data_IF_983267613821
#
_entry.id   IF_983267613821
#
_cell.length_a   1.000
_cell.length_b   1.000
_cell.length_c   1.000
_cell.angle_alpha   90.00
_cell.angle_beta   90.00
_cell.angle_gamma   90.00
#
_symmetry.space_group_name_H-M   'P 1'
#
loop_
_entity.id
_entity.type
_entity.pdbx_description
1 polymer ?
#
# COMPACT_ATOMS: atom_id res chain seq x y z
N UNK A 1 17.84 -12.24 11.64
CA UNK A 1 16.26 -12.15 12.60
C UNK A 1 15.97 -11.21 12.63
N UNK A 2 15.99 -9.93 12.06
CA UNK A 2 14.92 -8.70 11.82
C UNK A 2 14.04 -8.94 10.59
N UNK A 3 14.87 -9.72 9.55
CA UNK A 3 13.93 -9.64 8.40
C UNK A 3 12.32 -10.39 8.38
N UNK A 4 13.05 -11.91 9.03
CA UNK A 4 12.12 -12.84 8.88
C UNK A 4 10.76 -12.16 9.70
N UNK A 5 11.00 -11.76 10.97
CA UNK A 5 9.90 -10.97 11.76
C UNK A 5 9.46 -9.55 10.64
N UNK A 6 9.81 -8.79 10.29
CA UNK A 6 9.07 -7.90 9.27
C UNK A 6 8.64 -8.43 8.14
N UNK A 7 8.71 -9.68 7.44
CA UNK A 7 8.45 -10.62 6.55
C UNK A 7 6.61 -11.05 7.16
N UNK A 8 6.71 -11.49 8.14
CA UNK A 8 6.06 -12.25 8.92
C UNK A 8 4.54 -11.44 9.01
N UNK A 9 5.24 -10.46 9.67
CA UNK A 9 4.12 -8.75 9.66
C UNK A 9 3.30 -8.22 8.63
N UNK A 10 3.88 -8.66 7.74
CA UNK A 10 3.69 -8.13 6.31
C UNK A 10 2.51 -9.14 5.82
N UNK A 11 3.04 -10.43 5.67
CA UNK A 11 1.96 -11.54 5.75
C UNK A 11 0.67 -11.51 6.92
N UNK A 12 1.12 -11.18 7.92
CA UNK A 12 0.10 -11.25 8.68
C UNK A 12 -0.50 -9.88 9.50
N UNK A 13 -1.09 -9.11 8.78
CA UNK A 13 -1.16 -7.66 9.44
C UNK A 13 -1.74 -7.58 10.15
N UNK A 14 -1.64 -6.61 11.17
CA UNK A 14 -2.94 -6.34 11.91
C UNK A 14 -3.39 -5.51 11.25
N UNK A 15 -4.80 -6.10 12.28
CA UNK A 15 -6.23 -5.26 11.84
C UNK A 15 -6.99 -4.05 12.06
N UNK A 16 -6.51 -3.38 11.26
CA UNK A 16 -7.30 -1.94 11.90
C UNK A 16 -8.34 -1.36 11.61
N UNK A 17 -9.02 -0.55 13.11
CA UNK A 17 -10.22 -0.41 12.45
C UNK A 17 -10.40 1.40 12.81
N UNK A 18 -10.87 1.83 11.82
CA UNK A 18 -11.65 3.34 11.76
C UNK A 18 -13.50 3.38 11.90
N UNK A 19 -13.87 4.14 12.44
CA UNK A 19 -15.37 4.04 12.65
C UNK A 19 -16.03 2.99 12.69
N UNK A 20 -15.37 2.00 12.90
CA UNK A 20 -15.93 1.01 13.26
C UNK A 20 -16.12 0.10 12.10
N UNK A 21 -15.58 1.01 10.80
CA UNK A 21 -14.73 -0.15 9.96
C UNK A 21 -13.67 -0.78 10.31
N UNK A 22 -13.95 -1.93 9.70
CA UNK A 22 -12.04 -3.13 10.07
C UNK A 22 -11.73 -3.18 8.43
N UNK A 23 -10.43 -2.00 8.41
CA UNK A 23 -9.78 -2.46 7.04
C UNK A 23 -8.91 -3.69 6.71
N UNK A 24 -9.20 -4.03 5.43
CA UNK A 24 -8.72 -5.15 4.86
C UNK A 24 -6.98 -4.58 4.17
N UNK A 25 -6.48 -5.49 4.48
CA UNK A 25 -4.96 -5.27 4.03
C UNK A 25 -5.06 -4.82 2.56
N UNK A 26 -3.93 -3.85 2.45
CA UNK A 26 -4.16 -2.97 1.02
C UNK A 26 -3.84 -3.80 0.07
N UNK A 27 -4.02 -4.04 -1.26
CA UNK A 27 -3.46 -5.02 -2.17
C UNK A 27 -3.54 -3.68 -3.40
N UNK A 28 -2.80 -3.97 -4.70
CA UNK A 28 -2.32 -3.85 -5.65
C UNK A 28 -3.83 -3.26 -6.56
N UNK A 29 -4.94 -3.58 -6.47
CA UNK A 29 -5.78 -3.44 -6.97
C UNK A 29 -6.20 -1.85 -6.07
N UNK A 30 -6.37 -2.28 -4.88
CA UNK A 30 -7.05 -1.29 -3.51
C UNK A 30 -6.11 0.12 -4.32
N UNK A 31 -5.02 -0.23 -4.23
CA UNK A 31 -3.61 1.21 -4.19
C UNK A 31 -4.22 1.96 -5.89
N UNK A 32 -4.36 1.17 -6.81
CA UNK A 32 -5.10 1.55 -8.39
C UNK A 32 -6.67 2.30 -8.36
N UNK A 33 -7.08 1.43 -7.61
CA UNK A 33 -8.32 2.14 -7.55
C UNK A 33 -8.25 3.54 -6.46
N UNK A 34 -7.71 3.49 -5.66
CA UNK A 34 -7.69 4.79 -4.81
C UNK A 34 -6.73 5.75 -5.75
N UNK A 35 -5.92 5.63 -6.27
CA UNK A 35 -5.21 6.38 -7.61
C UNK A 35 -6.10 6.94 -8.35
N UNK A 36 -7.38 5.92 -9.16
CA UNK A 36 -7.98 6.46 -10.11
C UNK A 36 -9.12 7.60 -9.77
N UNK A 37 -9.28 7.41 -8.68
CA UNK A 37 -10.23 8.39 -7.31
C UNK A 37 -9.48 9.22 -7.06
N UNK A 38 -8.04 9.40 -7.65
CA UNK A 38 -7.25 10.77 -7.57
C UNK A 38 -7.81 11.27 -5.82
N UNK A 39 -7.72 10.09 -5.21
CA UNK A 39 -7.30 10.17 -3.61
C UNK A 39 -5.98 10.72 -3.29
N UNK A 40 -6.37 11.78 -2.22
CA UNK A 40 -5.44 12.74 -1.36
C UNK A 40 -5.06 11.69 -0.62
N UNK A 41 -4.66 10.78 -0.05
CA UNK A 41 -4.18 10.04 0.48
C UNK A 41 -3.24 8.90 -0.47
N UNK A 42 -3.14 8.75 -1.74
CA UNK A 42 -2.19 8.44 -2.52
C UNK A 42 -1.24 9.68 -3.21
N UNK A 43 -2.29 10.78 -3.64
CA UNK A 43 -2.07 11.30 -4.58
C UNK A 43 -1.27 12.84 -4.24
N UNK A 44 -1.48 12.73 -2.80
CA UNK A 44 -1.34 14.22 -1.75
C UNK A 44 -2.00 14.83 -1.74
N UNK A 45 -2.19 16.18 -1.37
CA UNK A 45 -2.86 17.49 -0.77
C UNK A 45 -4.49 16.80 -0.24
N UNK A 46 -5.33 17.87 0.02
CA UNK A 46 -6.27 18.36 1.02
C UNK A 46 -7.31 17.22 1.07
N UNK A 47 -7.52 16.94 2.77
CA UNK A 47 -8.08 15.45 2.69
C UNK A 47 -9.68 16.15 3.50
N UNK A 48 -10.66 16.21 2.75
CA UNK A 48 -12.03 16.58 3.11
C UNK A 48 -12.56 14.99 3.34
N UNK A 49 -13.81 15.62 3.99
CA UNK A 49 -14.61 14.13 4.52
C UNK A 49 -15.44 13.25 3.30
N UNK A 50 -15.45 13.68 2.09
CA UNK A 50 -16.01 13.17 0.85
C UNK A 50 -14.96 11.98 0.91
N UNK A 51 -13.33 12.93 0.73
CA UNK A 51 -12.24 12.29 0.41
C UNK A 51 -11.90 10.53 1.20
N UNK A 52 -12.39 10.84 2.74
CA UNK A 52 -11.93 9.83 4.25
C UNK A 52 -13.35 8.63 3.92
N UNK A 53 -14.33 9.43 3.43
CA UNK A 53 -15.53 8.28 3.24
C UNK A 53 -15.11 7.60 1.76
N UNK A 54 -14.92 8.31 0.99
CA UNK A 54 -14.46 7.34 0.17
C UNK A 54 -13.09 6.10 -0.25
N UNK A 55 -12.10 6.61 0.67
CA UNK A 55 -10.92 5.62 1.31
C UNK A 55 -11.36 4.82 1.93
N UNK A 56 -11.89 4.82 3.48
CA UNK A 56 -12.86 4.08 4.19
C UNK A 56 -13.75 2.79 2.95
N UNK A 57 -14.59 3.66 2.34
CA UNK A 57 -15.44 2.53 1.52
C UNK A 57 -14.28 1.60 0.63
N UNK A 58 -13.09 2.07 0.20
CA UNK A 58 -12.33 1.17 -0.41
C UNK A 58 -11.77 0.45 0.25
N UNK A 59 -10.96 0.70 1.32
CA UNK A 59 -10.01 -0.17 2.04
C UNK A 59 -11.12 -0.75 2.86
N UNK A 60 -12.46 -1.06 3.42
CA UNK A 60 -13.22 -1.74 3.97
C UNK A 60 -13.57 -3.24 3.41
N UNK A 61 -13.68 -3.08 2.31
CA UNK A 61 -13.67 -4.30 1.30
C UNK A 61 -12.98 -5.09 0.32
N UNK A 62 -12.87 -6.10 -0.06
CA UNK A 62 -11.82 -6.67 -1.40
C UNK A 62 -12.44 -5.17 -2.44
N UNK A 63 -11.18 -5.11 -3.17
CA UNK A 63 -11.19 -4.18 -4.33
C UNK A 63 -12.35 -3.89 -5.52
N UNK A 64 -12.49 -5.19 -5.64
CA UNK A 64 -13.37 -5.28 -6.78
C UNK A 64 -15.24 -5.45 -6.03
N UNK A 65 -14.82 -5.33 -5.17
CA UNK A 65 -16.43 -4.70 -4.53
C UNK A 65 -16.71 -3.18 -4.36
N UNK A 66 -15.61 -3.18 -4.05
CA UNK A 66 -15.39 -1.35 -4.15
C UNK A 66 -15.31 -0.57 -5.08
N UNK A 67 -14.76 -1.67 -6.17
CA UNK A 67 -14.86 -0.66 -7.79
C UNK A 67 -16.46 -0.87 -8.29
N UNK A 68 -16.46 -1.89 -7.73
CA UNK A 68 -18.62 -2.00 -8.64
C UNK A 68 -19.43 -0.80 -7.78
N UNK A 69 -19.07 -0.85 -6.81
CA UNK A 69 -19.75 0.12 -5.40
C UNK A 69 -20.03 1.51 -6.36
N UNK A 70 -18.57 1.96 -6.24
CA UNK A 70 -18.39 3.31 -7.04
C UNK A 70 -18.93 3.42 -8.23
N UNK A 71 -18.94 2.38 -8.95
CA UNK A 71 -19.91 2.71 -10.30
C UNK A 71 -21.10 2.91 -10.39
N UNK A 72 -21.57 2.51 -9.45
CA UNK A 72 -23.06 2.30 -8.88
C UNK A 72 -23.70 3.78 -8.13
N UNK A 73 -24.58 4.40 -9.12
CA UNK A 73 -24.70 5.77 -8.82
C UNK A 73 -25.99 5.74 -7.07
N UNK A 74 -26.54 4.50 -7.05
CA UNK A 74 -26.99 4.67 -5.76
C UNK A 74 -26.25 3.72 -4.54
N UNK A 75 -25.26 3.70 -4.79
CA UNK A 75 -24.25 3.40 -3.55
C UNK A 75 -23.33 4.78 -3.09
N UNK A 76 -23.05 5.46 -4.68
CA UNK A 76 -22.39 6.90 -3.95
C UNK A 76 -23.50 7.80 -3.22
N UNK A 77 -24.61 7.66 -3.91
CA UNK A 77 -25.55 8.63 -2.97
C UNK A 77 -25.75 7.85 -1.55
N UNK A 78 -26.07 6.90 -1.25
CA UNK A 78 -26.12 5.97 0.12
C UNK A 78 -24.55 6.66 0.93
N UNK A 79 -23.55 6.08 0.49
CA UNK A 79 -22.50 6.22 0.98
C UNK A 79 -22.68 8.01 1.21
N UNK A 80 -22.75 9.44 0.79
CA UNK A 80 -22.79 10.54 1.11
C UNK A 80 -24.10 11.08 1.95
N UNK A 81 -25.39 9.88 2.09
CA UNK A 81 -26.38 10.66 2.89
C UNK A 81 -26.19 9.71 3.64
N UNK A 82 -25.74 8.28 4.49
CA UNK A 82 -25.95 7.42 5.41
C UNK A 82 -24.34 8.00 6.30
N UNK A 83 -23.44 7.48 5.75
CA UNK A 83 -22.06 8.38 6.02
C UNK A 83 -21.78 9.81 6.39
N UNK A 84 -22.35 10.29 5.39
CA UNK A 84 -22.21 11.92 5.40
C UNK A 84 -22.84 12.10 6.69
N UNK A 85 -23.65 11.80 6.86
CA UNK A 85 -24.66 12.57 8.30
C UNK A 85 -23.78 12.06 9.40
N UNK A 86 -23.62 10.45 9.47
CA UNK A 86 -22.61 10.03 10.39
C UNK A 86 -21.06 11.33 10.75
N UNK A 87 -20.73 11.34 9.51
CA UNK A 87 -19.49 12.22 10.07
C UNK A 87 -19.10 13.81 10.15
N UNK A 88 -20.83 13.82 10.00
CA UNK A 88 -20.84 15.46 10.23
C UNK A 88 -21.12 15.70 11.39
N UNK A 89 -21.37 14.23 11.92
CA UNK A 89 -21.74 14.13 13.90
C UNK A 89 -20.43 14.08 14.63
N UNK A 90 -19.78 13.54 13.96
CA UNK A 90 -18.24 13.28 14.36
C UNK A 90 -17.16 14.51 14.65
N UNK A 91 -17.15 14.30 16.09
CA UNK A 91 -15.95 15.74 16.35
C UNK A 91 -14.60 15.66 14.99
N UNK A 92 -13.86 16.64 14.64
CA UNK A 92 -13.10 16.72 14.19
C UNK A 92 -11.54 16.01 15.00
N UNK A 93 -11.49 16.07 15.67
CA UNK A 93 -10.57 15.73 16.25
C UNK A 93 -10.63 13.87 16.11
N UNK A 94 -12.05 13.26 15.85
CA UNK A 94 -12.02 11.74 15.45
C UNK A 94 -11.91 11.42 13.85
N UNK A 95 -12.46 12.77 12.85
CA UNK A 95 -11.92 12.74 11.98
C UNK A 95 -10.11 12.95 11.40
N UNK A 96 -9.70 13.73 12.26
CA UNK A 96 -8.16 13.79 12.18
C UNK A 96 -7.51 12.16 12.59
N UNK A 97 -7.87 11.44 13.63
CA UNK A 97 -7.41 10.50 14.32
C UNK A 97 -7.82 8.74 13.04
N UNK A 98 -8.56 9.27 12.42
CA UNK A 98 -9.18 8.47 11.44
C UNK A 98 -8.42 8.38 9.73
N UNK A 99 -7.95 9.78 9.76
CA UNK A 99 -7.00 9.96 8.78
C UNK A 99 -5.38 9.62 9.21
N UNK A 100 -5.18 9.98 10.29
CA UNK A 100 -3.78 9.34 10.46
C UNK A 100 -4.06 7.70 10.50
N UNK A 101 -4.79 7.19 10.88
CA UNK A 101 -4.47 5.59 10.81
C UNK A 101 -4.99 5.11 9.39
N UNK A 102 -5.15 5.61 8.75
CA UNK A 102 -5.52 5.45 7.07
C UNK A 102 -4.29 5.66 6.41
N UNK A 103 -3.63 6.82 6.65
CA UNK A 103 -2.01 6.90 6.22
C UNK A 103 -1.12 6.11 6.80
N UNK A 104 -1.07 5.86 8.02
CA UNK A 104 -0.50 4.60 8.73
C UNK A 104 -0.86 3.58 8.30
N UNK A 105 -1.79 2.99 7.75
CA UNK A 105 -2.42 2.10 7.26
C UNK A 105 -1.95 1.71 5.53
N UNK A 106 -2.05 2.88 4.77
CA UNK A 106 -1.10 2.82 3.23
C UNK A 106 0.40 2.74 4.10
N UNK A 107 0.93 3.57 4.15
CA UNK A 107 2.11 3.62 4.36
C UNK A 107 2.77 2.26 4.90
N UNK A 108 2.26 1.56 5.81
CA UNK A 108 2.76 0.16 5.98
C UNK A 108 2.34 -0.53 5.06
N UNK A 109 1.51 -0.61 3.79
CA UNK A 109 1.67 -0.85 2.76
C UNK A 109 2.13 -0.83 1.94
N UNK A 110 2.70 -0.18 1.60
CA UNK A 110 4.04 0.80 0.75
C UNK A 110 5.17 0.95 1.68
N UNK A 111 5.31 0.14 2.78
CA UNK A 111 6.76 -0.31 3.28
C UNK A 111 7.12 -1.48 2.51
N UNK A 112 8.28 -1.93 1.75
CA UNK A 112 9.16 -2.98 1.35
C UNK A 112 10.48 -3.35 2.20
N UNK A 113 11.25 -3.81 1.78
CA UNK A 113 12.58 -4.15 2.37
C UNK A 113 13.50 -3.21 1.57
N UNK A 114 14.96 -2.43 2.10
CA UNK A 114 15.67 -1.88 1.59
C UNK A 114 16.53 -2.51 0.74
N UNK A 115 16.38 -2.39 -0.51
CA UNK A 115 17.28 -2.69 -1.44
C UNK A 115 17.98 -1.64 -2.30
N UNK A 116 19.54 -2.84 -1.95
CA UNK A 116 20.53 -2.38 -2.62
C UNK A 116 20.74 -2.73 -4.57
N UNK A 117 20.64 -1.29 -5.01
CA UNK A 117 20.69 -1.79 -6.53
C UNK A 117 22.32 -1.89 -6.61
N UNK A 118 22.42 -3.19 -7.32
CA UNK A 118 24.35 -3.21 -7.72
C UNK A 118 24.28 -2.26 -9.02
N UNK A 119 25.08 -1.58 -8.80
CA UNK A 119 25.56 -0.80 -10.07
C UNK A 119 25.18 -1.23 -11.18
N UNK A 120 24.15 -1.66 -11.95
CA UNK A 120 24.38 -2.04 -13.58
C UNK A 120 23.29 -0.36 -13.88
N UNK A 121 24.02 0.58 -14.49
CA UNK A 121 23.82 1.35 -15.34
C UNK A 121 21.95 1.73 -15.31
N UNK A 122 21.33 1.83 -14.32
CA UNK A 122 20.17 2.17 -14.10
C UNK A 122 19.50 3.55 -15.30
N UNK A 123 18.68 2.78 -16.35
CA UNK A 123 17.31 3.23 -17.07
C UNK A 123 16.39 4.08 -16.25
N UNK A 124 16.38 5.42 -16.06
CA UNK A 124 15.46 6.31 -15.27
C UNK A 124 14.10 5.50 -15.83
N UNK A 125 13.37 4.50 -15.03
CA UNK A 125 11.94 4.08 -15.73
C UNK A 125 11.05 5.22 -16.02
N UNK A 126 10.46 5.94 -16.60
CA UNK A 126 9.41 7.29 -16.48
C UNK A 126 8.09 6.23 -15.70
N UNK A 127 7.86 5.06 -15.88
CA UNK A 127 6.46 3.97 -16.00
C UNK A 127 6.40 4.38 -14.45
N UNK A 128 4.56 4.21 -14.15
CA UNK A 128 4.26 4.75 -13.12
C UNK A 128 4.62 3.04 -11.80
N UNK A 129 5.41 3.91 -10.78
CA UNK A 129 5.78 2.40 -9.82
C UNK A 129 4.49 0.88 -9.77
N UNK A 130 3.41 1.72 -9.63
CA UNK A 130 2.11 0.13 -9.36
C UNK A 130 2.23 -0.16 -10.99
N UNK A 131 2.69 -0.18 -12.34
CA UNK A 131 2.52 -0.36 -13.49
C UNK A 131 3.46 -1.52 -13.14
N UNK A 132 4.55 -0.80 -13.12
CA UNK A 132 6.02 -1.60 -12.67
C UNK A 132 6.17 -3.14 -11.60
N UNK A 133 5.31 -2.64 -10.61
CA UNK A 133 4.84 -3.62 -9.23
C UNK A 133 4.29 -4.46 -10.22
N UNK A 134 3.05 -4.19 -10.61
CA UNK A 134 1.95 -5.11 -11.64
C UNK A 134 2.56 -6.11 -12.67
N UNK A 135 3.63 -5.55 -13.37
CA UNK A 135 4.07 -6.03 -14.79
C UNK A 135 5.18 -7.31 -13.87
N UNK A 136 6.42 -6.87 -13.28
CA UNK A 136 6.78 -7.59 -12.02
C UNK A 136 5.77 -8.84 -11.33
N UNK A 137 5.46 -8.80 -10.89
CA UNK A 137 4.23 -9.80 -10.39
C UNK A 137 3.44 -10.67 -11.04
N UNK A 138 3.35 -10.21 -12.31
CA UNK A 138 3.05 -10.76 -13.67
C UNK A 138 3.87 -12.14 -14.27
N UNK A 139 5.50 -10.86 -14.29
CA UNK A 139 6.48 -11.99 -15.39
C UNK A 139 7.27 -12.63 -14.04
N UNK A 140 7.83 -11.94 -12.99
CA UNK A 140 8.71 -12.70 -11.96
C UNK A 140 7.81 -14.36 -11.20
N UNK A 141 6.46 -13.60 -11.03
CA UNK A 141 5.55 -14.58 -9.97
C UNK A 141 4.99 -15.26 -11.04
N UNK A 142 4.97 -15.02 -12.19
CA UNK A 142 3.74 -15.97 -12.98
C UNK A 142 2.50 -16.01 -12.26
N UNK A 143 1.77 -14.28 -11.88
CA UNK A 143 0.99 -14.47 -11.78
C UNK A 143 -0.32 -13.94 -12.73
N UNK A 144 -1.29 -14.33 -12.91
CA UNK A 144 -2.49 -13.80 -13.75
C UNK A 144 -2.49 -12.18 -13.50
N UNK A 145 -3.34 -11.18 -14.24
CA UNK A 145 -3.83 -9.85 -14.52
C UNK A 145 -4.71 -9.97 -12.68
N UNK A 146 -5.68 -10.94 -13.10
CA UNK A 146 -6.39 -10.54 -11.65
C UNK A 146 -5.81 -11.12 -10.09
N UNK A 147 -4.90 -12.28 -10.18
CA UNK A 147 -3.88 -12.42 -9.14
C UNK A 147 -3.30 -11.33 -8.49
N UNK A 148 -2.40 -10.43 -9.80
CA UNK A 148 -1.20 -9.53 -9.48
C UNK A 148 -2.37 -7.83 -8.82
N UNK A 149 -3.79 -8.36 -8.72
CA UNK A 149 -4.40 -6.81 -8.68
C UNK A 149 -4.85 -7.35 -6.86
N UNK A 150 -4.96 -8.87 -7.10
CA UNK A 150 -5.45 -9.24 -5.30
C UNK A 150 -4.15 -9.25 -4.72
N UNK A 151 -3.16 -9.19 -5.11
CA UNK A 151 -2.05 -9.44 -4.15
C UNK A 151 -1.72 -8.16 -3.53
N UNK A 152 -1.60 -8.73 -1.95
CA UNK A 152 -0.89 -7.70 -0.99
C UNK A 152 -0.12 -7.02 -1.21
N UNK A 153 0.05 -5.11 -1.25
CA UNK A 153 0.74 -4.24 -1.92
C UNK A 153 2.27 -4.77 -0.84
N UNK A 154 2.34 -4.77 0.68
CA UNK A 154 3.48 -5.25 0.73
C UNK A 154 4.22 -6.38 0.48
N UNK A 155 3.09 -7.42 1.00
CA UNK A 155 3.95 -8.81 0.74
C UNK A 155 4.07 -8.74 -1.49
N UNK A 156 3.71 -8.43 -2.02
CA UNK A 156 4.63 -8.10 -2.97
C UNK A 156 5.79 -7.47 -3.51
N UNK A 157 6.09 -6.62 -2.63
CA UNK A 157 7.47 -5.47 -2.62
C UNK A 157 8.39 -6.80 -2.26
N UNK A 158 7.93 -7.63 -1.10
CA UNK A 158 8.75 -8.62 -0.57
C UNK A 158 9.23 -9.30 -1.18
N UNK A 159 8.12 -10.19 -2.10
CA UNK A 159 8.26 -11.71 -2.95
C UNK A 159 8.81 -11.07 -4.32
N UNK A 160 9.09 -9.76 -4.85
CA UNK A 160 9.74 -8.95 -5.84
C UNK A 160 10.88 -8.34 -5.17
N UNK A 161 11.51 -8.24 -4.12
CA UNK A 161 12.87 -8.27 -3.48
C UNK A 161 13.08 -9.78 -3.14
N UNK A 162 12.75 -10.43 -3.22
CA UNK A 162 13.26 -12.38 -3.26
C UNK A 162 13.84 -12.61 -4.16
N UNK A 163 12.79 -12.21 -4.95
CA UNK A 163 12.93 -12.96 -6.51
C UNK A 163 14.23 -12.01 -7.10
N UNK A 164 14.40 -10.97 -6.85
CA UNK A 164 15.72 -9.91 -7.50
C UNK A 164 16.91 -10.22 -6.58
N UNK A 165 16.68 -10.56 -4.90
CA UNK A 165 18.04 -11.33 -4.71
C UNK A 165 18.25 -13.08 -5.05
N UNK A 166 17.43 -13.86 -5.56
CA UNK A 166 17.57 -14.78 -5.83
C UNK A 166 18.31 -14.89 -7.78
N UNK A 167 17.75 -13.99 -8.47
CA UNK A 167 18.40 -13.57 -9.60
C UNK A 167 20.01 -13.12 -9.82
N UNK A 168 20.32 -12.61 -8.54
CA UNK A 168 21.57 -12.08 -8.10
C UNK A 168 21.50 -10.68 -8.38
N UNK A 169 20.24 -10.18 -8.96
CA UNK A 169 19.92 -8.48 -9.35
C UNK A 169 20.07 -7.58 -7.99
N UNK A 170 19.85 -7.74 -6.71
CA UNK A 170 19.79 -6.96 -5.85
C UNK A 170 20.26 -8.01 -4.37
N UNK A 171 20.54 -6.93 -3.17
CA UNK A 171 21.17 -7.88 -2.30
C UNK A 171 20.30 -7.08 -0.81
N UNK A 172 20.03 -7.96 -0.16
CA UNK A 172 19.52 -7.51 1.38
C UNK A 172 20.46 -6.68 2.51
N UNK A 173 20.00 -5.92 3.03
CA UNK A 173 21.11 -5.39 4.15
C UNK A 173 20.29 -5.71 4.97
N UNK A 174 21.04 -5.86 6.10
CA UNK A 174 20.76 -5.93 7.29
C UNK A 174 21.34 -4.54 8.11
N UNK A 175 20.18 -3.70 9.15
CA UNK A 175 21.25 -2.93 9.66
C UNK A 175 22.56 -2.69 10.75
N UNK A 176 22.79 -4.18 10.62
CA UNK A 176 24.26 -3.98 11.49
C UNK A 176 25.20 -4.40 10.47
N UNK A 177 25.03 -4.24 8.88
CA UNK A 177 26.24 -4.64 8.13
C UNK A 177 26.37 -3.26 7.29
N UNK A 178 25.56 -2.36 8.00
CA UNK A 178 26.14 -0.66 7.64
C UNK A 178 26.78 0.04 8.34
N UNK A 179 27.32 -0.70 9.45
CA UNK A 179 28.17 -0.18 10.72
C UNK A 179 29.43 -1.15 10.21
N UNK A 180 29.35 -2.35 9.72
CA UNK A 180 30.85 -2.85 9.17
C UNK A 180 31.08 -2.29 8.04
N UNK A 181 30.03 -1.66 7.19
CA UNK A 181 30.63 -1.42 5.43
C UNK A 181 31.10 0.12 5.80
N UNK A 182 30.83 1.23 6.59
CA UNK A 182 30.81 2.28 6.93
C UNK A 182 31.91 2.36 7.32
N UNK A 183 32.68 1.43 8.27
CA UNK A 183 33.57 1.12 9.38
C UNK A 183 35.07 1.48 8.76
N UNK A 184 35.28 3.14 8.72
CA UNK A 184 36.10 3.82 8.96
C UNK A 184 37.91 2.85 8.65
N UNK A 185 38.56 2.69 7.72
CA UNK A 185 39.75 3.29 7.26
C UNK A 185 40.36 4.18 8.27
N UNK A 186 40.70 4.50 9.44
CA UNK A 186 41.09 5.57 10.12
C UNK A 186 42.78 4.44 10.21
N UNK A 187 43.46 4.20 9.37
CA UNK A 187 44.92 4.72 9.07
C UNK A 187 45.02 5.82 9.46
#
# INVERSE_FOLDING_TARGET
>A
MRLALQYSSVTFPDTIRVFGFTLQPVTLGHALLLQSQRSPFVVGGDKSDGHLIVALYILSRPWRKGERGLRSGWVRWRMKSLWGNQFKLCSELNKLKAIALINKHLDRAWQGPALWENETGGCTLSAPSLLLLKTRLMHCLSCSRDQALDYPLAEAKWDIAGHAEENRCASWVGGEELDFIEGKRHG
#
